data_IF_260427828245
#
_entry.id   IF_260427828245
#
_cell.length_a   1.000
_cell.length_b   1.000
_cell.length_c   1.000
_cell.angle_alpha   90.00
_cell.angle_beta   90.00
_cell.angle_gamma   90.00
#
_symmetry.space_group_name_H-M   'P 1'
#
loop_
_entity.id
_entity.type
_entity.pdbx_description
1 polymer ?
#
# COMPACT_ATOMS: atom_id res chain seq x y z
N UNK A 1 -8.26 -18.68 11.54
CA UNK A 1 -6.86 -18.86 10.99
C UNK A 1 -6.60 -18.14 10.06
N UNK A 2 -5.14 -17.77 10.36
CA UNK A 2 -5.07 -17.04 9.40
C UNK A 2 -3.79 -16.79 8.29
N UNK A 3 -4.51 -17.59 7.14
CA UNK A 3 -2.93 -17.54 6.32
C UNK A 3 -2.10 -16.26 5.65
N UNK A 4 -3.26 -15.26 5.70
CA UNK A 4 -2.49 -13.83 5.66
C UNK A 4 -1.00 -13.68 6.35
N UNK A 5 -0.76 -14.08 7.35
CA UNK A 5 0.24 -13.72 8.67
C UNK A 5 1.31 -14.77 8.03
N UNK A 6 1.00 -16.47 7.57
CA UNK A 6 1.55 -16.86 7.06
C UNK A 6 2.18 -16.74 5.33
N UNK A 7 1.51 -16.02 5.36
CA UNK A 7 1.77 -16.21 3.43
C UNK A 7 2.76 -14.49 3.71
N UNK A 8 2.66 -13.57 4.73
CA UNK A 8 3.81 -12.44 4.94
C UNK A 8 4.84 -12.93 5.14
N UNK A 9 4.95 -14.27 6.05
CA UNK A 9 6.15 -14.30 6.23
C UNK A 9 7.16 -15.22 5.45
N UNK A 10 6.53 -16.07 4.51
CA UNK A 10 6.79 -16.86 3.30
C UNK A 10 7.62 -15.56 2.30
N UNK A 11 6.80 -14.51 2.66
CA UNK A 11 7.37 -13.36 1.34
C UNK A 11 8.56 -12.36 1.79
N UNK A 12 8.62 -13.09 3.28
CA UNK A 12 9.71 -11.86 4.37
C UNK A 12 9.08 -10.74 3.78
N UNK A 13 7.84 -10.55 4.62
CA UNK A 13 6.86 -9.27 4.51
C UNK A 13 6.53 -8.85 5.85
N UNK A 14 6.93 -7.74 6.02
CA UNK A 14 6.48 -7.27 7.72
C UNK A 14 6.33 -5.63 7.28
N UNK A 15 5.32 -5.16 8.50
CA UNK A 15 5.41 -3.72 8.02
C UNK A 15 6.08 -3.03 7.97
N UNK A 16 7.41 -2.96 8.25
CA UNK A 16 8.26 -1.68 8.19
C UNK A 16 9.14 -1.89 6.47
N UNK A 17 8.57 -3.08 6.06
CA UNK A 17 9.46 -3.19 4.82
C UNK A 17 8.65 -2.81 3.41
N UNK A 18 7.38 -2.97 3.82
CA UNK A 18 6.24 -2.42 2.75
C UNK A 18 6.31 -0.87 2.24
N UNK A 19 5.86 -0.72 0.92
CA UNK A 19 6.51 0.71 0.65
C UNK A 19 4.93 0.96 0.52
N UNK A 20 4.39 -0.29 -0.54
CA UNK A 20 2.91 0.26 -0.70
C UNK A 20 2.34 -1.00 -1.56
N UNK A 21 1.04 -0.75 -1.86
CA UNK A 21 -0.14 -1.91 -1.78
C UNK A 21 -1.33 -1.64 -2.64
N UNK A 22 -1.22 -2.18 -4.22
CA UNK A 22 -2.30 -1.73 -4.86
C UNK A 22 -2.72 -3.26 -5.65
N UNK A 23 -4.24 -2.41 -5.98
CA UNK A 23 -4.82 -3.76 -6.51
C UNK A 23 -4.44 -3.98 -7.88
N UNK A 24 -4.56 -5.28 -8.72
CA UNK A 24 -3.81 -5.56 -10.03
C UNK A 24 -5.04 -6.83 -10.20
N UNK A 25 -5.51 -6.45 -11.00
CA UNK A 25 -6.53 -7.81 -11.10
C UNK A 25 -7.43 -7.98 -10.29
N UNK A 26 -7.57 -9.18 -9.94
CA UNK A 26 -8.37 -10.07 -8.76
C UNK A 26 -6.97 -10.19 -7.79
N UNK A 27 -6.22 -8.93 -7.24
CA UNK A 27 -4.98 -9.84 -6.87
C UNK A 27 -4.36 -8.34 -6.08
N UNK A 28 -4.20 -8.61 -4.48
CA UNK A 28 -3.21 -7.24 -4.25
C UNK A 28 -1.75 -7.53 -4.53
N UNK A 29 -0.84 -6.56 -4.96
CA UNK A 29 0.64 -6.43 -5.04
C UNK A 29 0.95 -5.96 -3.66
N UNK A 30 1.40 -6.12 -3.29
CA UNK A 30 3.01 -5.54 -2.12
C UNK A 30 4.50 -5.18 -2.37
N UNK A 31 4.39 -3.93 -2.32
CA UNK A 31 5.90 -3.59 -3.24
C UNK A 31 6.02 -3.23 -2.04
N UNK A 32 8.23 -4.00 -2.00
CA UNK A 32 9.01 -3.92 -0.91
C UNK A 32 9.54 -2.20 -1.11
N UNK A 33 10.06 -2.56 0.13
CA UNK A 33 11.07 -1.23 -0.13
C UNK A 33 12.10 -1.52 -0.87
N UNK A 34 12.70 -2.59 -1.11
CA UNK A 34 13.85 -3.19 -1.62
C UNK A 34 13.09 -3.27 -3.05
N UNK A 35 12.33 -3.00 -3.49
CA UNK A 35 11.87 -3.07 -5.14
C UNK A 35 10.86 -4.59 -5.64
N UNK A 36 11.22 -5.47 -4.22
CA UNK A 36 10.60 -6.87 -4.72
C UNK A 36 9.26 -6.52 -4.56
N UNK A 37 7.97 -7.19 -5.58
CA UNK A 37 7.05 -7.75 -5.08
C UNK A 37 6.19 -8.96 -4.78
N UNK A 38 5.40 -8.91 -4.31
CA UNK A 38 5.09 -10.24 -3.94
C UNK A 38 2.93 -9.75 -4.26
N UNK A 39 2.50 -11.00 -4.52
CA UNK A 39 0.93 -10.96 -4.85
C UNK A 39 0.04 -12.20 -4.52
N UNK A 40 -1.14 -11.79 -3.83
CA UNK A 40 -1.99 -12.95 -3.78
C UNK A 40 -3.34 -12.15 -3.82
N UNK A 41 -3.99 -13.45 -3.82
CA UNK A 41 -5.66 -13.28 -4.48
C UNK A 41 -6.37 -12.95 -2.71
N UNK A 42 -6.62 -11.91 -2.94
CA UNK A 42 -7.36 -11.14 -1.22
C UNK A 42 -7.50 -9.57 -2.03
N UNK A 43 -8.57 -9.07 -1.44
CA UNK A 43 -8.82 -7.81 -1.35
C UNK A 43 -8.00 -7.04 -0.39
N UNK A 44 -7.87 -5.91 -0.99
CA UNK A 44 -6.86 -4.91 -0.24
C UNK A 44 -7.05 -4.23 1.45
N UNK A 45 -8.71 -4.22 1.22
CA UNK A 45 -9.31 -4.20 2.79
C UNK A 45 -8.88 -5.21 4.09
N UNK A 46 -8.43 -6.96 2.82
CA UNK A 46 -8.40 -7.61 3.63
C UNK A 46 -6.82 -7.58 4.25
N UNK A 47 -6.15 -7.57 2.99
CA UNK A 47 -4.66 -7.60 3.54
C UNK A 47 -4.35 -6.31 4.23
N UNK A 48 -4.65 -5.12 4.13
CA UNK A 48 -4.69 -4.16 5.16
C UNK A 48 -5.10 -4.34 6.80
N UNK A 49 -5.90 -5.07 6.71
CA UNK A 49 -6.14 -5.20 8.18
C UNK A 49 -5.98 -6.34 9.28
N UNK A 50 -4.46 -6.75 8.14
CA UNK A 50 -3.50 -7.54 9.22
C UNK A 50 -2.38 -6.47 9.72
N UNK A 51 -2.27 -5.46 8.84
CA UNK A 51 -1.24 -4.38 8.98
C UNK A 51 -1.71 -3.25 10.19
N UNK A 52 -0.38 -2.87 10.57
CA UNK A 52 -0.75 -1.40 11.47
C UNK A 52 -1.82 -0.24 11.04
N UNK A 53 -2.76 0.22 11.53
CA UNK A 53 -3.82 1.12 10.88
C UNK A 53 -3.22 2.47 10.56
N UNK A 54 -2.12 2.96 11.23
CA UNK A 54 -1.53 4.24 11.44
C UNK A 54 0.22 4.02 10.11
N UNK A 55 0.22 2.96 9.60
CA UNK A 55 1.09 3.36 9.08
C UNK A 55 1.08 3.36 7.33
N UNK A 56 -0.20 2.97 6.91
CA UNK A 56 -0.56 3.32 5.69
C UNK A 56 -1.83 3.97 5.69
N UNK A 57 -1.55 4.53 4.27
CA UNK A 57 -2.75 5.40 4.50
C UNK A 57 -3.69 5.04 3.38
N UNK A 58 -4.48 4.54 3.06
CA UNK A 58 -5.17 4.51 1.33
C UNK A 58 -6.23 5.06 1.16
N UNK A 59 -5.39 5.55 -0.45
CA UNK A 59 -5.65 6.78 -0.95
C UNK A 59 -6.50 7.20 -2.06
N UNK A 60 -6.74 5.47 -1.83
CA UNK A 60 -7.71 5.33 -3.66
C UNK A 60 -8.62 3.93 -3.07
N UNK A 61 -9.49 3.58 -3.93
CA UNK A 61 -10.06 2.44 -3.22
C UNK A 61 -8.82 1.22 -3.96
N UNK A 62 -8.31 1.24 -4.65
CA UNK A 62 -7.61 -0.19 -4.58
C UNK A 62 -5.71 0.45 -4.27
N UNK A 63 -5.78 1.31 -3.93
CA UNK A 63 -3.67 1.38 -3.16
C UNK A 63 -4.02 2.19 -1.90
N UNK A 64 -2.85 1.55 -1.49
CA UNK A 64 -2.75 1.86 -0.03
C UNK A 64 -1.29 2.35 -0.05
N UNK A 65 -0.65 3.08 0.63
CA UNK A 65 0.52 3.83 0.29
C UNK A 65 1.00 4.05 1.88
N UNK A 66 2.63 3.55 2.78
CA UNK A 66 3.44 3.41 3.45
C UNK A 66 3.50 5.76 3.98
N UNK A 67 2.73 5.73 4.99
CA UNK A 67 2.66 6.95 5.56
C UNK A 67 4.33 7.78 5.21
N UNK A 68 4.83 7.22 5.95
CA UNK A 68 6.55 8.10 6.36
C UNK A 68 7.11 7.75 4.91
N UNK A 69 6.45 7.29 3.84
CA UNK A 69 7.73 7.24 2.67
C UNK A 69 6.92 7.72 1.50
N UNK A 70 5.95 8.88 1.91
CA UNK A 70 4.98 9.88 0.78
C UNK A 70 6.19 10.86 0.49
N UNK A 71 6.97 11.56 -0.23
CA UNK A 71 7.76 12.51 -0.47
C UNK A 71 7.00 13.84 -0.98
N UNK A 72 6.17 14.04 -1.42
CA UNK A 72 5.22 14.84 -1.84
C UNK A 72 4.20 14.32 -2.38
N UNK A 73 2.92 15.12 -1.90
CA UNK A 73 1.44 15.19 -2.49
C UNK A 73 1.45 16.27 -3.05
N UNK A 74 0.80 16.44 -5.16
CA UNK A 74 0.35 17.29 -5.21
C UNK A 74 -0.94 17.94 -5.23
N UNK A 75 -0.91 18.82 -5.63
CA UNK A 75 -2.83 19.67 -5.37
C UNK A 75 -4.00 18.93 -6.47
N UNK A 76 -3.29 18.18 -7.56
CA UNK A 76 -4.14 17.51 -7.99
C UNK A 76 -4.42 15.84 -7.33
N UNK A 77 -3.67 15.73 -6.04
CA UNK A 77 -3.80 14.16 -5.68
C UNK A 77 -2.75 13.18 -5.79
N UNK A 78 -1.86 13.71 -6.44
CA UNK A 78 -0.81 12.99 -7.04
C UNK A 78 0.10 12.45 -5.53
N UNK A 79 0.21 11.23 -5.36
CA UNK A 79 1.34 11.00 -4.02
C UNK A 79 2.11 10.27 -4.48
N UNK A 80 3.58 10.64 -4.10
CA UNK A 80 4.83 10.50 -4.94
C UNK A 80 5.37 9.84 -3.51
N UNK A 81 5.86 8.82 -4.13
CA UNK A 81 6.36 7.62 -2.98
C UNK A 81 8.15 7.94 -2.91
N UNK A 82 8.83 7.32 -1.68
CA UNK A 82 10.34 7.45 -1.96
C UNK A 82 11.07 6.83 -2.89
N UNK A 83 10.52 6.18 -3.55
CA UNK A 83 10.96 5.13 -4.69
C UNK A 83 10.88 6.07 -6.02
N UNK A 84 9.90 7.10 -6.18
CA UNK A 84 9.72 7.67 -7.06
C UNK A 84 8.55 7.61 -8.09
N UNK A 85 8.01 6.82 -7.37
CA UNK A 85 6.44 6.16 -7.80
C UNK A 85 5.25 7.12 -7.96
N UNK A 86 4.53 7.99 -8.65
CA UNK A 86 3.35 8.44 -8.33
C UNK A 86 2.05 7.50 -8.51
N UNK A 87 0.94 7.94 -7.30
CA UNK A 87 -0.04 7.50 -7.44
C UNK A 87 -1.28 8.42 -7.33
N UNK A 88 -2.41 8.53 -8.24
CA UNK A 88 -3.34 9.17 -7.97
C UNK A 88 -4.61 8.88 -6.95
N UNK A 89 -4.51 9.84 -6.06
CA UNK A 89 -5.36 9.51 -4.78
C UNK A 89 -6.42 10.10 -4.94
N UNK A 90 -7.19 10.25 -3.72
CA UNK A 90 -8.24 10.99 -4.06
C UNK A 90 -8.33 12.22 -3.45
N UNK A 91 -9.19 13.49 -4.03
CA UNK A 91 -8.71 14.92 -4.01
C UNK A 91 -9.44 15.45 -2.58
N UNK A 92 -9.54 14.97 -1.32
CA UNK A 92 -10.22 14.62 -0.61
C UNK A 92 -9.75 16.19 0.31
N UNK A 93 -8.32 16.14 0.50
CA UNK A 93 -8.02 17.42 0.68
C UNK A 93 -8.44 18.96 0.54
N UNK A 94 -9.03 18.99 -1.00
CA UNK A 94 -9.26 20.01 -1.45
C UNK A 94 -10.67 20.50 -0.96
N UNK A 95 -11.50 19.79 -0.54
CA UNK A 95 -12.80 19.97 -0.28
C UNK A 95 -12.85 20.16 1.50
N UNK A 96 -11.50 19.39 1.81
CA UNK A 96 -11.94 19.82 3.41
C UNK A 96 -11.45 20.98 4.57
#
# INVERSE_FOLDING_TARGET
>A
MNDLHEWFQKNDLCPENILYLYRSDRKTVVHRMDGEEAALYAPLHSVLSVLPENLFLNISKGIAVCRSQIVNISNDGIYTMSDGRGFQGRKRGLSD
#
